data_IF_021821955429
#
_entry.id   IF_021821955429
#
_cell.length_a   1.000
_cell.length_b   1.000
_cell.length_c   1.000
_cell.angle_alpha   90.00
_cell.angle_beta   90.00
_cell.angle_gamma   90.00
#
_symmetry.space_group_name_H-M   'P 1'
#
loop_
_entity.id
_entity.type
_entity.pdbx_description
1 polymer ?
#
# COMPACT_ATOMS: atom_id res chain seq x y z
N UNK A 1 -34.33 -3.94 -17.59
CA UNK A 1 -34.32 -2.80 -17.73
C UNK A 1 -33.23 -1.87 -17.63
N UNK A 2 -32.64 -1.22 -18.64
CA UNK A 2 -31.59 -0.47 -18.03
C UNK A 2 -31.82 0.51 -17.68
N UNK A 3 -31.11 1.39 -16.36
CA UNK A 3 -30.75 2.15 -16.03
C UNK A 3 -30.44 2.17 -14.75
N UNK A 4 -30.57 3.31 -13.92
CA UNK A 4 -30.19 3.04 -12.28
C UNK A 4 -31.33 4.29 -11.43
N UNK A 5 -31.28 4.28 -10.58
CA UNK A 5 -32.51 4.90 -9.42
C UNK A 5 -31.96 6.16 -9.56
N UNK A 6 -32.75 7.51 -9.63
CA UNK A 6 -31.93 9.07 -9.77
C UNK A 6 -32.18 9.26 -8.32
N UNK A 7 -31.24 10.06 -7.26
CA UNK A 7 -31.77 9.76 -5.77
C UNK A 7 -32.85 11.18 -5.75
N UNK A 8 -32.76 12.44 -7.08
CA UNK A 8 -33.29 13.65 -6.72
C UNK A 8 -33.95 14.18 -8.13
N UNK A 9 -34.81 14.95 -7.86
CA UNK A 9 -35.40 14.98 -8.95
C UNK A 9 -34.82 16.28 -9.94
N UNK A 10 -33.79 17.23 -9.32
CA UNK A 10 -33.05 18.07 -9.60
C UNK A 10 -31.46 17.65 -10.51
N UNK A 11 -31.70 16.19 -10.71
CA UNK A 11 -29.91 15.82 -11.58
C UNK A 11 -30.63 16.20 -13.01
N UNK A 12 -29.34 16.63 -13.18
CA UNK A 12 -29.09 16.96 -14.33
C UNK A 12 -29.34 16.10 -15.58
N UNK A 13 -30.02 16.03 -16.68
CA UNK A 13 -29.95 15.45 -18.27
C UNK A 13 -28.71 15.63 -18.77
N UNK A 14 -28.39 14.67 -19.59
CA UNK A 14 -27.21 14.72 -20.45
C UNK A 14 -27.61 13.84 -21.61
N UNK A 15 -27.02 14.74 -22.70
CA UNK A 15 -27.14 13.74 -24.29
C UNK A 15 -27.18 12.76 -23.79
N UNK A 16 -26.55 11.84 -23.41
CA UNK A 16 -26.55 10.48 -23.11
C UNK A 16 -27.63 9.84 -23.10
N UNK A 17 -28.64 10.46 -21.96
CA UNK A 17 -30.05 10.19 -21.81
C UNK A 17 -31.37 9.73 -22.34
N UNK A 18 -31.44 8.69 -22.68
CA UNK A 18 -32.09 7.89 -23.78
C UNK A 18 -33.47 7.97 -23.11
N UNK A 19 -33.74 7.86 -22.18
CA UNK A 19 -35.09 7.41 -21.25
C UNK A 19 -35.03 7.84 -20.13
N UNK A 20 -36.48 8.37 -19.34
CA UNK A 20 -36.87 8.50 -18.39
C UNK A 20 -37.94 7.92 -17.59
N UNK A 21 -37.22 7.45 -16.71
CA UNK A 21 -39.52 6.13 -16.64
C UNK A 21 -39.53 6.90 -14.66
N UNK A 22 -40.53 7.48 -14.84
CA UNK A 22 -41.09 7.93 -13.76
C UNK A 22 -41.54 6.51 -12.79
N UNK A 23 -40.78 5.51 -11.85
CA UNK A 23 -41.23 4.74 -11.12
C UNK A 23 -42.89 5.79 -9.99
N UNK A 24 -43.70 4.46 -10.06
CA UNK A 24 -44.67 4.93 -8.89
C UNK A 24 -45.41 3.46 -8.37
N UNK A 25 -45.64 3.55 -6.76
CA UNK A 25 -45.45 1.90 -6.37
C UNK A 25 -46.33 1.00 -6.98
N UNK A 26 -47.65 1.64 -7.70
CA UNK A 26 -48.41 1.10 -8.53
C UNK A 26 -48.03 0.63 -9.62
N UNK A 27 -47.51 1.22 -10.51
CA UNK A 27 -47.13 0.58 -11.27
C UNK A 27 -45.80 -0.67 -11.46
N UNK A 28 -44.92 0.15 -10.46
CA UNK A 28 -43.10 -1.05 -10.30
C UNK A 28 -43.80 -1.40 -8.09
N UNK A 29 -44.60 -2.63 -8.31
CA UNK A 29 -44.48 -2.86 -6.86
C UNK A 29 -43.27 -3.56 -6.63
N UNK A 30 -42.89 -3.71 -5.21
CA UNK A 30 -41.32 -4.06 -5.10
C UNK A 30 -41.21 -5.38 -5.13
N UNK A 31 -39.74 -6.05 -5.72
CA UNK A 31 -39.90 -7.30 -6.33
C UNK A 31 -40.19 -8.32 -4.93
N UNK A 32 -40.54 -9.59 -5.58
CA UNK A 32 -40.79 -10.46 -4.81
C UNK A 32 -39.46 -10.77 -4.18
N UNK A 33 -39.14 -11.88 -2.96
CA UNK A 33 -38.23 -11.61 -2.12
C UNK A 33 -37.53 -13.18 -2.72
N UNK A 34 -35.90 -12.69 -3.22
CA UNK A 34 -35.21 -13.84 -3.96
C UNK A 34 -35.68 -15.39 -3.30
N UNK A 35 -35.58 -16.31 -4.35
CA UNK A 35 -35.71 -18.08 -4.01
C UNK A 35 -34.86 -18.35 -4.58
N UNK A 36 -34.29 -19.52 -4.23
CA UNK A 36 -33.71 -20.46 -4.64
C UNK A 36 -33.33 -20.74 -6.13
N UNK A 37 -32.36 -20.94 -7.05
CA UNK A 37 -32.10 -20.95 -8.36
C UNK A 37 -32.71 -22.35 -9.08
N UNK A 38 -33.97 -22.92 -9.55
CA UNK A 38 -34.44 -23.86 -9.86
C UNK A 38 -33.66 -24.58 -11.36
N UNK A 39 -32.61 -23.46 -11.46
CA UNK A 39 -31.58 -24.09 -12.73
C UNK A 39 -32.94 -24.08 -14.03
N UNK A 40 -33.87 -23.50 -14.38
CA UNK A 40 -34.85 -23.74 -15.31
C UNK A 40 -34.00 -23.47 -16.81
N UNK A 41 -32.98 -22.79 -16.76
CA UNK A 41 -32.08 -22.39 -18.00
C UNK A 41 -32.90 -21.28 -18.64
N UNK A 42 -33.95 -20.92 -18.69
CA UNK A 42 -34.37 -19.57 -19.20
C UNK A 42 -33.69 -18.33 -19.46
N UNK A 43 -32.71 -17.83 -18.16
CA UNK A 43 -31.51 -17.37 -18.22
C UNK A 43 -30.66 -16.96 -19.56
N UNK A 44 -30.42 -18.57 -19.60
CA UNK A 44 -29.46 -18.25 -21.47
C UNK A 44 -30.02 -18.06 -23.00
N UNK A 45 -31.54 -18.92 -22.10
CA UNK A 45 -32.42 -18.25 -24.02
C UNK A 45 -32.67 -16.59 -24.15
N UNK A 46 -33.08 -16.21 -23.15
CA UNK A 46 -33.36 -14.07 -23.38
C UNK A 46 -31.76 -13.95 -23.52
N UNK A 47 -30.52 -14.50 -23.25
CA UNK A 47 -29.54 -13.37 -23.67
C UNK A 47 -29.42 -13.41 -24.84
N UNK A 48 -29.00 -11.45 -24.73
CA UNK A 48 -28.65 -11.47 -26.08
C UNK A 48 -27.19 -11.35 -26.80
N UNK A 49 -26.42 -11.69 -25.77
CA UNK A 49 -24.65 -12.39 -26.01
C UNK A 49 -24.24 -13.50 -25.79
N UNK A 50 -25.49 -14.40 -25.72
CA UNK A 50 -25.53 -16.28 -25.65
C UNK A 50 -24.36 -16.27 -24.84
N UNK A 51 -24.47 -15.69 -23.71
CA UNK A 51 -23.62 -16.40 -22.60
C UNK A 51 -24.36 -17.37 -21.64
N UNK A 52 -23.42 -17.67 -20.99
CA UNK A 52 -24.65 -18.75 -19.72
C UNK A 52 -24.54 -18.17 -18.18
N UNK A 53 -25.52 -17.17 -17.88
CA UNK A 53 -26.17 -16.37 -17.00
C UNK A 53 -26.14 -17.34 -15.69
N UNK A 54 -26.48 -18.60 -15.79
CA UNK A 54 -26.36 -19.24 -14.60
C UNK A 54 -24.99 -19.85 -14.11
N UNK A 55 -24.05 -20.26 -14.72
CA UNK A 55 -23.17 -20.74 -14.65
C UNK A 55 -22.18 -19.40 -13.50
N UNK A 56 -22.57 -18.17 -14.49
CA UNK A 56 -22.15 -16.93 -14.10
C UNK A 56 -22.62 -16.20 -12.66
N UNK A 57 -23.74 -16.53 -12.22
CA UNK A 57 -23.94 -16.36 -11.32
C UNK A 57 -23.35 -17.27 -10.21
N UNK A 58 -23.45 -18.45 -9.94
CA UNK A 58 -23.05 -19.23 -9.24
C UNK A 58 -21.44 -18.68 -9.24
N UNK A 59 -20.65 -18.53 -10.15
CA UNK A 59 -19.21 -18.32 -9.85
C UNK A 59 -19.32 -17.13 -9.39
N UNK A 60 -19.90 -16.08 -9.76
CA UNK A 60 -20.24 -14.43 -8.93
C UNK A 60 -20.48 -14.27 -7.46
N UNK A 61 -21.55 -15.35 -7.07
CA UNK A 61 -22.39 -15.47 -5.42
C UNK A 61 -20.78 -16.28 -4.68
N UNK A 62 -20.25 -17.11 -5.72
CA UNK A 62 -19.09 -17.79 -4.71
C UNK A 62 -17.99 -17.07 -4.91
N UNK A 63 -17.80 -15.63 -5.24
CA UNK A 63 -16.58 -14.99 -5.28
C UNK A 63 -15.72 -15.80 -6.35
N UNK A 64 -16.06 -16.78 -7.21
CA UNK A 64 -14.82 -17.19 -7.86
C UNK A 64 -14.61 -16.58 -9.36
N UNK A 65 -13.91 -15.51 -9.37
CA UNK A 65 -13.58 -14.64 -10.31
C UNK A 65 -12.87 -14.97 -11.34
N UNK A 66 -12.08 -16.06 -11.07
CA UNK A 66 -11.06 -16.88 -11.84
C UNK A 66 -11.79 -17.40 -13.39
N UNK A 67 -12.85 -18.24 -12.89
CA UNK A 67 -14.10 -19.04 -13.40
C UNK A 67 -14.78 -18.09 -14.02
N UNK A 68 -15.12 -16.88 -13.39
CA UNK A 68 -16.54 -15.68 -14.05
C UNK A 68 -16.05 -15.17 -15.51
N UNK A 69 -14.44 -15.01 -15.17
CA UNK A 69 -13.23 -14.34 -16.12
C UNK A 69 -13.56 -15.44 -17.74
N UNK A 70 -13.43 -16.34 -17.27
CA UNK A 70 -13.42 -17.73 -18.33
C UNK A 70 -14.23 -17.85 -19.11
N UNK A 71 -15.41 -17.84 -18.53
CA UNK A 71 -16.94 -17.32 -18.87
C UNK A 71 -17.37 -16.08 -19.92
N UNK A 72 -16.31 -15.17 -20.12
CA UNK A 72 -16.62 -14.05 -20.44
C UNK A 72 -17.58 -13.06 -20.12
N UNK A 73 -17.37 -12.73 -18.51
CA UNK A 73 -18.53 -11.78 -18.17
C UNK A 73 -18.39 -10.24 -18.44
N UNK A 74 -17.17 -9.49 -19.02
CA UNK A 74 -17.11 -9.06 -19.51
C UNK A 74 -17.96 -8.59 -20.29
N UNK A 75 -18.54 -9.71 -21.50
CA UNK A 75 -19.25 -9.17 -22.50
C UNK A 75 -20.68 -8.92 -22.30
N UNK A 76 -20.99 -9.02 -20.84
CA UNK A 76 -22.25 -9.19 -20.72
C UNK A 76 -22.61 -7.78 -20.42
N UNK A 77 -23.37 -7.02 -21.49
CA UNK A 77 -23.75 -5.68 -21.54
C UNK A 77 -24.93 -5.23 -20.16
N UNK A 78 -25.12 -5.76 -18.98
CA UNK A 78 -25.95 -5.14 -17.92
C UNK A 78 -27.40 -5.06 -18.19
N UNK A 79 -28.07 -5.62 -19.41
CA UNK A 79 -29.09 -5.20 -19.86
C UNK A 79 -30.57 -6.19 -19.14
N UNK A 80 -30.60 -6.59 -18.05
CA UNK A 80 -31.32 -7.43 -17.19
C UNK A 80 -32.44 -8.23 -17.82
N UNK A 81 -32.52 -8.32 -18.87
CA UNK A 81 -33.36 -9.75 -19.64
C UNK A 81 -33.25 -10.95 -18.81
N UNK A 82 -32.23 -11.67 -18.27
CA UNK A 82 -32.00 -12.58 -17.19
C UNK A 82 -32.55 -12.47 -16.23
N UNK A 83 -32.59 -11.10 -15.08
CA UNK A 83 -32.94 -10.65 -14.26
C UNK A 83 -35.01 -10.91 -14.04
N UNK A 84 -35.06 -10.40 -15.53
CA UNK A 84 -36.41 -10.00 -15.69
C UNK A 84 -37.34 -11.74 -15.60
N UNK A 85 -36.74 -12.75 -16.52
CA UNK A 85 -37.42 -13.68 -16.96
C UNK A 85 -37.44 -14.90 -16.14
N UNK A 86 -36.01 -14.33 -14.89
CA UNK A 86 -36.00 -15.80 -13.67
C UNK A 86 -36.92 -15.99 -12.63
N UNK A 87 -37.69 -16.89 -12.87
CA UNK A 87 -39.05 -17.68 -11.96
C UNK A 87 -38.71 -17.65 -10.37
N UNK A 88 -37.64 -17.59 -10.33
CA UNK A 88 -36.73 -17.25 -8.84
C UNK A 88 -36.97 -16.14 -8.53
N UNK A 89 -37.19 -15.35 -9.58
CA UNK A 89 -36.60 -13.42 -8.91
C UNK A 89 -35.14 -13.23 -8.76
N UNK A 90 -34.35 -13.98 -9.02
CA UNK A 90 -32.93 -13.74 -9.12
C UNK A 90 -32.45 -12.44 -9.28
N UNK A 91 -32.01 -11.38 -8.85
CA UNK A 91 -31.05 -10.01 -9.15
C UNK A 91 -29.32 -10.25 -10.04
N UNK A 92 -30.00 -11.41 -11.14
CA UNK A 92 -28.83 -11.95 -11.22
C UNK A 92 -27.67 -10.79 -12.34
N UNK A 93 -28.49 -9.61 -12.51
CA UNK A 93 -27.42 -8.33 -13.18
C UNK A 93 -27.00 -7.76 -11.63
N UNK A 94 -27.32 -7.86 -10.74
CA UNK A 94 -26.47 -7.25 -9.60
C UNK A 94 -25.46 -7.74 -9.17
N UNK A 95 -25.34 -9.46 -9.28
CA UNK A 95 -24.51 -10.51 -8.84
C UNK A 95 -23.29 -10.03 -10.25
N UNK A 96 -23.57 -9.89 -11.59
CA UNK A 96 -22.64 -9.78 -12.42
C UNK A 96 -21.63 -8.53 -12.33
N UNK A 97 -22.51 -6.98 -12.01
CA UNK A 97 -21.86 -5.49 -11.74
C UNK A 97 -21.03 -5.72 -10.20
N UNK A 98 -21.60 -6.77 -9.35
CA UNK A 98 -20.32 -6.94 -7.79
C UNK A 98 -19.38 -7.77 -9.04
N UNK A 99 -19.83 -8.59 -9.42
CA UNK A 99 -18.38 -9.85 -10.23
C UNK A 99 -17.64 -8.83 -10.99
N UNK A 100 -17.59 -7.92 -11.71
CA UNK A 100 -16.95 -6.80 -12.56
C UNK A 100 -16.35 -5.81 -11.69
N UNK A 101 -16.86 -5.22 -10.82
CA UNK A 101 -16.68 -4.37 -10.25
C UNK A 101 -15.72 -4.48 -9.33
N UNK A 102 -15.52 -5.71 -8.88
CA UNK A 102 -14.50 -6.66 -7.41
C UNK A 102 -13.28 -7.27 -9.07
N UNK A 103 -13.56 -7.92 -9.93
CA UNK A 103 -12.16 -7.82 -10.99
C UNK A 103 -11.89 -6.69 -11.30
N UNK A 104 -12.17 -5.28 -11.33
CA UNK A 104 -11.81 -4.12 -11.60
C UNK A 104 -10.99 -4.04 -10.48
N UNK A 105 -11.54 -3.52 -9.34
CA UNK A 105 -10.78 -3.51 -7.74
C UNK A 105 -9.48 -4.29 -7.74
N UNK A 106 -9.64 -5.34 -7.73
CA UNK A 106 -8.25 -6.30 -7.78
C UNK A 106 -7.10 -6.09 -9.12
N UNK A 107 -7.54 -5.47 -10.34
CA UNK A 107 -6.81 -5.65 -10.99
C UNK A 107 -6.26 -4.04 -11.03
N UNK A 108 -6.73 -2.98 -10.57
CA UNK A 108 -6.41 -1.61 -10.39
C UNK A 108 -5.34 -1.74 -8.78
N UNK A 109 -5.91 -2.73 -7.83
CA UNK A 109 -4.55 -3.05 -6.78
C UNK A 109 -3.60 -3.83 -7.01
N UNK A 110 -3.57 -4.80 -8.38
CA UNK A 110 -2.68 -5.20 -8.40
C UNK A 110 -1.06 -4.32 -9.72
N UNK A 111 -2.40 -3.31 -10.34
CA UNK A 111 -1.34 -2.35 -11.26
C UNK A 111 -0.70 -1.35 -9.94
N UNK A 112 -1.34 -1.33 -9.07
CA UNK A 112 -0.53 -0.10 -7.91
C UNK A 112 0.85 -0.86 -7.18
N UNK A 113 0.27 -1.95 -7.35
CA UNK A 113 1.43 -3.05 -6.24
C UNK A 113 2.41 -3.14 -6.96
N UNK A 114 2.35 -3.55 -8.51
CA UNK A 114 3.45 -3.95 -9.47
C UNK A 114 4.14 -2.31 -10.10
N UNK A 115 3.14 -1.27 -9.99
CA UNK A 115 3.90 -0.09 -10.11
C UNK A 115 4.48 0.25 -9.01
N UNK A 116 4.08 -0.51 -7.26
CA UNK A 116 4.95 0.04 -6.46
C UNK A 116 6.61 -0.49 -6.26
N UNK A 117 6.18 -1.73 -6.88
CA UNK A 117 7.75 -2.46 -7.02
C UNK A 117 8.75 -2.08 -8.23
N UNK A 118 8.22 -1.51 -8.91
CA UNK A 118 8.46 -1.03 -9.92
C UNK A 118 9.86 0.29 -9.79
N UNK A 119 9.11 0.81 -8.77
CA UNK A 119 9.84 2.28 -8.28
C UNK A 119 10.26 1.88 -6.97
N UNK A 120 10.38 0.83 -6.14
CA UNK A 120 11.38 0.44 -5.27
C UNK A 120 12.33 0.10 -5.92
N UNK A 121 12.23 -1.13 -6.92
CA UNK A 121 13.46 -1.35 -7.61
C UNK A 121 14.52 -0.37 -8.58
N UNK A 122 13.14 0.37 -8.89
CA UNK A 122 14.56 1.97 -9.36
C UNK A 122 15.13 2.74 -8.56
N UNK A 123 14.60 3.00 -7.08
CA UNK A 123 14.68 3.88 -6.16
C UNK A 123 16.23 2.56 -5.60
N UNK A 124 16.31 1.78 -5.23
CA UNK A 124 17.28 0.47 -5.03
C UNK A 124 18.43 0.23 -6.14
N UNK A 125 18.18 0.15 -7.55
CA UNK A 125 19.36 0.14 -8.60
C UNK A 125 19.83 1.29 -8.52
N UNK A 126 19.39 2.83 -7.96
CA UNK A 126 20.01 3.91 -7.83
C UNK A 126 20.79 4.11 -6.40
N UNK A 127 20.66 3.62 -5.42
CA UNK A 127 21.25 3.50 -4.29
C UNK A 127 22.73 2.83 -3.99
N UNK A 128 22.62 1.30 -5.03
CA UNK A 128 23.00 0.79 -5.56
C UNK A 128 24.51 1.26 -5.90
N UNK A 129 24.09 1.96 -7.37
CA UNK A 129 25.10 2.49 -8.15
C UNK A 129 25.81 3.45 -7.02
N UNK A 130 25.28 4.38 -6.75
CA UNK A 130 25.72 5.43 -5.70
C UNK A 130 26.56 4.98 -4.38
N UNK A 131 26.11 3.67 -3.65
CA UNK A 131 27.04 3.07 -3.25
C UNK A 131 28.29 2.77 -3.79
N UNK A 132 28.12 1.90 -4.56
CA UNK A 132 29.14 1.41 -5.25
C UNK A 132 30.17 2.85 -5.75
N UNK A 133 29.90 3.43 -6.55
CA UNK A 133 30.78 4.44 -6.68
C UNK A 133 31.51 5.43 -5.25
N UNK A 134 30.49 5.22 -3.71
CA UNK A 134 31.21 5.57 -2.92
C UNK A 134 32.24 4.97 -2.45
N UNK A 135 31.98 3.52 -2.43
CA UNK A 135 32.81 2.53 -2.17
C UNK A 135 34.44 2.27 -3.03
N UNK A 136 34.18 2.33 -4.12
CA UNK A 136 35.13 2.71 -5.41
C UNK A 136 36.07 3.77 -4.91
N UNK A 137 35.69 4.93 -5.00
CA UNK A 137 36.23 6.59 -4.63
C UNK A 137 37.11 5.95 -2.98
N UNK A 138 36.29 5.51 -1.94
CA UNK A 138 37.00 5.55 -0.80
C UNK A 138 37.98 3.63 -1.02
N UNK A 139 37.69 2.74 -1.58
CA UNK A 139 38.51 2.01 -1.91
C UNK A 139 39.75 3.01 -2.72
N UNK A 140 40.15 3.64 -3.26
CA UNK A 140 41.20 4.00 -4.24
C UNK A 140 41.49 5.21 -3.47
N UNK A 141 40.90 6.18 -2.65
CA UNK A 141 41.45 7.08 -1.46
C UNK A 141 42.62 5.84 -0.39
N UNK A 142 42.00 5.12 0.12
CA UNK A 142 42.92 4.05 1.00
C UNK A 142 44.04 3.43 0.20
N UNK A 143 43.92 2.78 -0.93
CA UNK A 143 44.86 2.05 -1.70
C UNK A 143 46.05 3.26 -1.97
N UNK A 144 45.43 4.60 -2.22
CA UNK A 144 46.47 5.90 -2.68
C UNK A 144 47.09 6.17 -1.57
N UNK A 145 46.29 6.50 0.12
CA UNK A 145 47.10 6.17 1.48
C UNK A 145 48.16 5.34 1.78
N UNK A 146 48.08 3.91 1.19
CA UNK A 146 48.56 2.66 1.79
C UNK A 146 49.81 3.09 0.94
N UNK A 147 50.02 3.41 -0.72
CA UNK A 147 51.09 3.40 -1.38
C UNK A 147 52.36 4.44 -0.68
N UNK A 148 51.45 5.57 -0.62
CA UNK A 148 52.18 6.72 0.39
C UNK A 148 53.06 6.49 1.41
N UNK A 149 52.47 5.58 2.60
CA UNK A 149 52.75 5.39 3.38
C UNK A 149 54.18 4.73 3.47
N UNK A 150 54.48 3.51 1.99
CA UNK A 150 55.58 2.94 1.91
C UNK A 150 56.61 3.46 0.93
N UNK A 151 56.61 4.79 0.87
CA UNK A 151 57.48 5.76 0.55
C UNK A 151 58.09 6.57 1.08
N UNK A 152 59.24 5.95 2.10
CA UNK A 152 60.30 6.95 2.66
C UNK A 152 60.41 6.87 4.18
N UNK A 153 61.61 6.90 5.05
CA UNK A 153 62.85 6.83 4.32
C UNK A 153 63.77 5.51 4.76
N UNK A 154 64.49 5.74 3.74
CA UNK A 154 65.54 4.71 3.73
C UNK A 154 66.81 5.14 3.86
N UNK A 155 67.44 4.75 5.50
CA UNK A 155 69.21 4.38 5.28
C UNK A 155 69.42 4.07 6.68
N UNK A 156 70.72 3.64 7.09
CA UNK A 156 70.92 2.13 7.25
C UNK A 156 72.49 2.45 8.63
N UNK A 157 72.80 1.03 9.03
CA UNK A 157 72.65 0.36 9.93
C UNK A 157 73.68 0.16 11.48
N UNK A 158 73.35 -0.52 12.32
CA UNK A 158 74.16 -0.74 13.22
C UNK A 158 73.62 -1.07 14.75
N UNK A 159 73.64 -1.94 15.86
CA UNK A 159 74.38 -3.65 15.94
C UNK A 159 73.66 -4.24 16.56
N UNK A 160 73.90 -5.60 16.51
CA UNK A 160 73.24 -6.78 17.28
C UNK A 160 73.03 -6.54 18.95
N UNK A 161 71.68 -7.43 19.12
CA UNK A 161 71.76 -8.15 20.18
C UNK A 161 70.96 -8.48 21.85
N UNK A 162 69.80 -9.22 21.79
CA UNK A 162 68.96 -9.18 23.02
C UNK A 162 69.05 -10.43 23.97
N UNK A 163 67.97 -10.19 24.70
CA UNK A 163 66.81 -9.92 25.44
C UNK A 163 66.64 -9.71 26.75
N UNK A 164 65.43 -8.69 27.15
CA UNK A 164 63.85 -9.16 27.55
C UNK A 164 63.98 -7.69 29.39
N UNK A 165 63.05 -7.20 29.26
CA UNK A 165 62.28 -7.18 30.15
C UNK A 165 60.86 -6.43 30.00
N UNK A 166 59.89 -6.97 29.95
CA UNK A 166 58.25 -6.42 30.70
C UNK A 166 58.16 -5.02 29.92
N UNK A 167 56.25 -5.22 29.26
CA UNK A 167 55.55 -4.52 28.87
C UNK A 167 54.81 -4.06 30.11
N UNK A 168 54.23 -2.91 30.39
CA UNK A 168 52.93 -2.59 31.28
C UNK A 168 52.16 -1.12 30.91
N UNK A 169 52.82 -0.62 29.86
CA UNK A 169 52.41 1.10 30.04
C UNK A 169 50.72 1.10 28.29
N UNK A 170 50.15 -0.74 27.96
CA UNK A 170 49.71 -0.48 26.79
C UNK A 170 48.01 -0.48 27.25
N UNK A 171 47.87 -0.39 28.09
CA UNK A 171 46.27 -1.03 29.05
C UNK A 171 45.57 0.21 29.09
N UNK A 172 46.21 1.66 29.09
CA UNK A 172 45.33 3.16 29.50
C UNK A 172 45.27 3.67 28.45
N UNK A 173 45.48 3.21 26.95
CA UNK A 173 45.25 4.08 25.25
C UNK A 173 43.78 3.99 25.32
N UNK A 174 43.29 2.53 24.77
CA UNK A 174 42.08 2.24 24.46
C UNK A 174 41.01 2.32 25.34
N UNK A 175 40.95 1.87 27.12
CA UNK A 175 39.77 2.66 27.39
C UNK A 175 39.55 4.00 27.63
N UNK A 176 40.08 5.05 27.01
CA UNK A 176 40.31 6.19 27.26
C UNK A 176 40.03 7.03 25.88
N UNK A 177 40.31 6.34 24.73
CA UNK A 177 39.74 6.44 23.23
C UNK A 177 38.54 5.84 22.95
N UNK A 178 37.87 5.08 23.49
CA UNK A 178 36.74 4.27 23.29
C UNK A 178 35.52 5.52 24.79
N UNK A 179 36.24 5.79 25.45
CA UNK A 179 35.42 6.79 26.68
C UNK A 179 34.74 7.88 25.84
N UNK A 180 36.16 8.43 25.42
CA UNK A 180 36.01 9.52 24.61
C UNK A 180 35.23 9.41 23.22
N UNK A 181 34.73 8.60 22.42
CA UNK A 181 33.90 8.35 21.66
C UNK A 181 32.61 8.52 22.11
N UNK A 182 32.18 7.50 23.20
CA UNK A 182 31.02 7.23 23.74
C UNK A 182 30.79 8.97 24.36
N UNK A 183 31.23 9.65 24.59
CA UNK A 183 30.73 11.00 25.14
C UNK A 183 30.86 12.10 23.84
N UNK A 184 31.05 11.55 22.77
CA UNK A 184 30.85 12.53 21.65
C UNK A 184 29.69 11.59 20.96
N UNK A 185 29.32 10.96 21.23
CA UNK A 185 28.26 10.14 20.82
C UNK A 185 26.70 10.96 21.64
N UNK A 186 27.16 10.79 22.85
CA UNK A 186 26.38 11.27 24.06
C UNK A 186 26.08 12.66 23.54
N UNK A 187 27.16 13.50 23.30
CA UNK A 187 26.70 14.63 22.73
C UNK A 187 26.14 15.08 21.93
N UNK A 188 25.99 13.93 20.48
CA UNK A 188 25.78 14.48 19.61
C UNK A 188 24.35 14.23 19.29
N UNK A 189 23.97 13.19 20.07
CA UNK A 189 22.35 12.86 20.80
C UNK A 189 21.53 13.84 21.70
N UNK A 190 22.37 14.58 22.26
CA UNK A 190 21.84 15.70 22.83
C UNK A 190 21.66 17.16 21.75
N UNK A 191 22.45 16.95 20.83
CA UNK A 191 22.56 18.38 19.97
C UNK A 191 21.64 17.77 19.00
N UNK A 192 21.45 16.92 18.39
CA UNK A 192 20.49 16.29 18.04
C UNK A 192 18.52 16.32 18.60
N UNK A 193 18.71 16.17 19.98
CA UNK A 193 17.38 16.15 20.64
C UNK A 193 17.32 17.48 20.30
N UNK A 194 17.92 18.01 20.89
CA UNK A 194 17.30 20.07 21.12
C UNK A 194 17.29 20.34 19.83
N UNK A 195 18.05 20.17 18.90
CA UNK A 195 17.48 20.65 17.48
C UNK A 195 16.33 19.95 16.94
N UNK A 196 15.67 18.58 17.86
CA UNK A 196 14.37 18.26 17.04
C UNK A 196 13.19 18.88 18.01
N UNK A 197 13.84 19.55 19.14
CA UNK A 197 12.76 20.44 19.72
C UNK A 197 12.93 21.83 19.27
N UNK A 198 13.96 22.51 18.87
CA UNK A 198 14.01 23.58 18.04
C UNK A 198 13.24 24.05 16.79
N UNK A 199 12.88 22.51 16.51
CA UNK A 199 12.53 22.28 14.74
C UNK A 199 11.21 22.42 14.95
N UNK A 200 10.59 23.29 15.10
CA UNK A 200 9.22 23.79 15.05
C UNK A 200 8.47 24.05 13.07
N UNK A 201 7.39 23.25 13.16
CA UNK A 201 7.22 23.22 11.50
C UNK A 201 6.95 24.24 10.48
N UNK A 202 8.16 25.13 9.76
CA UNK A 202 8.06 26.27 9.53
C UNK A 202 6.88 26.70 8.46
N UNK A 203 5.56 25.56 8.17
CA UNK A 203 4.60 26.07 7.52
C UNK A 203 3.32 26.23 8.27
N UNK A 204 3.36 27.40 9.77
CA UNK A 204 2.32 27.72 9.75
C UNK A 204 2.56 29.05 9.57
N UNK A 205 3.05 30.02 9.30
CA UNK A 205 3.07 31.18 8.94
C UNK A 205 2.79 32.02 7.56
N UNK A 206 1.52 32.79 7.71
CA UNK A 206 1.04 33.26 6.76
C UNK A 206 0.04 32.54 6.25
N UNK A 207 -1.04 31.63 6.96
CA UNK A 207 -2.41 31.28 6.25
C UNK A 207 -3.32 31.44 6.29
N UNK A 208 -3.84 31.58 5.11
CA UNK A 208 -5.31 31.81 4.34
C UNK A 208 -6.07 31.44 5.36
N UNK A 209 -7.70 32.71 5.27
CA UNK A 209 -8.41 31.80 6.36
C UNK A 209 -9.16 30.86 6.04
N UNK A 210 -9.48 30.65 4.74
CA UNK A 210 -9.82 29.37 4.45
C UNK A 210 -8.67 28.12 5.13
N UNK A 211 -7.80 28.30 4.81
CA UNK A 211 -6.87 27.05 5.49
C UNK A 211 -6.79 26.95 7.42
N UNK A 212 -7.14 27.73 7.42
CA UNK A 212 -7.20 28.24 9.23
C UNK A 212 -8.59 27.24 9.65
N UNK A 213 -9.42 27.75 8.35
CA UNK A 213 -10.68 26.96 8.85
C UNK A 213 -10.38 25.42 8.79
N UNK A 214 -10.19 24.38 7.81
CA UNK A 214 -9.76 23.21 7.38
C UNK A 214 -8.76 22.70 8.55
N UNK A 215 -7.72 23.54 9.27
CA UNK A 215 -6.95 22.97 10.46
C UNK A 215 -7.70 23.09 11.39
N UNK A 216 -8.57 24.12 11.68
CA UNK A 216 -9.61 24.09 13.00
C UNK A 216 -10.37 22.93 12.52
N UNK A 217 -10.84 22.22 11.71
CA UNK A 217 -11.84 21.09 11.89
C UNK A 217 -10.92 20.12 11.73
N UNK A 218 -9.66 19.99 11.61
CA UNK A 218 -8.94 18.62 11.52
C UNK A 218 -8.50 18.74 13.52
N UNK A 219 -8.58 19.59 13.71
CA UNK A 219 -7.47 20.14 15.37
C UNK A 219 -8.64 19.50 16.21
N UNK A 220 -10.17 20.29 15.59
CA UNK A 220 -11.43 19.67 16.30
C UNK A 220 -11.72 18.11 16.40
N UNK A 221 -11.88 17.33 15.21
CA UNK A 221 -11.83 15.82 15.48
C UNK A 221 -10.62 14.86 15.73
N UNK A 222 -9.13 15.50 16.02
CA UNK A 222 -8.09 15.26 16.48
C UNK A 222 -8.47 15.32 18.35
N UNK A 223 -9.37 16.06 18.75
CA UNK A 223 -9.75 16.51 20.26
C UNK A 223 -10.61 15.57 20.58
N UNK A 224 -11.94 15.13 19.74
CA UNK A 224 -12.76 14.14 19.86
C UNK A 224 -11.92 12.10 20.32
N UNK A 225 -11.02 12.64 19.73
CA UNK A 225 -9.87 10.48 19.73
C UNK A 225 -9.08 11.06 20.96
N UNK A 226 -9.30 9.87 21.63
CA UNK A 226 -8.54 9.46 22.88
C UNK A 226 -6.99 9.63 22.72
N UNK A 227 -6.10 10.53 23.56
CA UNK A 227 -4.82 11.08 23.02
C UNK A 227 -3.79 10.08 23.27
N UNK A 228 -3.76 8.88 22.07
CA UNK A 228 -2.75 7.90 21.66
C UNK A 228 -1.22 8.50 22.35
N UNK A 229 -0.84 8.09 23.06
CA UNK A 229 0.63 9.16 23.00
C UNK A 229 1.51 8.34 22.01
N UNK A 230 1.83 9.65 21.39
CA UNK A 230 3.24 9.60 20.71
C UNK A 230 4.82 9.05 21.52
N UNK A 231 4.94 7.85 21.40
CA UNK A 231 6.35 7.17 22.64
C UNK A 231 6.85 5.88 21.98
N UNK A 232 6.67 5.24 20.72
CA UNK A 232 7.65 4.07 20.28
C UNK A 232 7.66 2.53 21.02
N UNK A 233 8.21 1.97 20.50
CA UNK A 233 9.07 1.37 19.17
C UNK A 233 8.26 0.56 18.41
N UNK A 234 9.00 0.43 17.19
CA UNK A 234 8.27 -1.01 16.05
C UNK A 234 8.80 -2.42 16.60
N UNK A 235 7.98 -3.35 15.59
CA UNK A 235 8.14 -4.75 15.87
C UNK A 235 7.20 -5.61 15.94
N UNK A 236 6.28 -6.39 14.78
CA UNK A 236 5.99 -7.53 15.04
C UNK A 236 5.36 -8.38 16.24
N UNK A 237 4.00 -8.19 15.86
CA UNK A 237 3.13 -9.63 16.46
C UNK A 237 1.71 -9.65 15.75
N UNK A 238 1.72 -10.52 14.62
CA UNK A 238 0.38 -11.06 13.98
C UNK A 238 0.39 -12.48 14.94
N UNK A 239 -1.00 -12.53 15.38
CA UNK A 239 -1.22 -13.36 15.81
C UNK A 239 -1.97 -14.36 15.04
N UNK A 240 -0.55 -16.12 15.20
CA UNK A 240 -1.03 -17.14 14.82
C UNK A 240 -2.70 -17.45 14.28
N UNK A 241 -3.45 -17.73 13.03
CA UNK A 241 -4.53 -18.20 12.43
C UNK A 241 -4.63 -19.23 13.36
N UNK A 242 -5.67 -19.79 14.37
CA UNK A 242 -6.13 -20.73 14.95
C UNK A 242 -6.78 -21.67 13.67
N UNK A 243 -5.87 -22.99 13.45
CA UNK A 243 -6.22 -24.07 12.71
C UNK A 243 -7.13 -24.94 13.59
N UNK A 244 -8.01 -24.77 13.32
CA UNK A 244 -9.20 -26.12 13.95
C UNK A 244 -9.55 -27.47 12.75
N UNK A 245 -8.96 -28.16 12.69
CA UNK A 245 -9.36 -29.46 12.42
C UNK A 245 -10.25 -29.95 12.85
N UNK A 246 -11.47 -30.96 12.89
CA UNK A 246 -12.00 -32.07 13.20
C UNK A 246 -12.83 -32.18 14.44
N UNK A 247 -14.25 -32.12 14.16
CA UNK A 247 -14.93 -33.12 14.52
C UNK A 247 -16.47 -33.46 13.18
#
# INVERSE_FOLDING_TARGET
MMGFEIPDLDAPVVKATNCIIAASPGLFPPPPPEMPCIRCGACAEVCPHELQPFELYWFSRARNFGKTQEYYIFDCIECGCCSYVCPSHIPLVQYFRFAKSEIWAREREKQAADAAKERFELRNARAEREQAEKAERLARAASARTSEKKVAPERPPAVDGPPAAAASEAAATASDAEAIRKAAIAAAMERARAQRESAQPRNTDGLSTGQQREIAAVEARRAVLPATPAGGPGADSVPPAASQRDE
#
